data_IF_794568977037
#
_entry.id   IF_794568977037
#
_cell.length_a   1.000
_cell.length_b   1.000
_cell.length_c   1.000
_cell.angle_alpha   90.00
_cell.angle_beta   90.00
_cell.angle_gamma   90.00
#
_symmetry.space_group_name_H-M   'P 1'
#
loop_
_entity.id
_entity.type
_entity.pdbx_description
1 polymer ?
#
# COMPACT_ATOMS: atom_id res chain seq x y z
N UNK A 1 -0.95 -7.43 -13.83
CA UNK A 1 0.29 -7.82 -13.45
C UNK A 1 1.13 -7.07 -14.02
N UNK A 2 2.01 -5.91 -13.99
CA UNK A 2 2.51 -4.81 -14.33
C UNK A 2 4.17 -4.82 -14.00
N UNK A 3 4.94 -5.07 -14.06
CA UNK A 3 6.48 -4.47 -13.63
C UNK A 3 6.53 -2.88 -14.29
N UNK A 4 6.53 -2.04 -13.39
CA UNK A 4 7.12 -0.32 -13.70
C UNK A 4 8.53 -0.15 -13.78
N UNK A 5 8.98 -0.82 -12.86
CA UNK A 5 10.74 -0.20 -12.90
C UNK A 5 11.05 -1.74 -12.25
N UNK A 6 12.27 -2.08 -12.94
CA UNK A 6 13.12 -3.10 -11.96
C UNK A 6 14.77 -3.06 -12.53
N UNK A 7 15.33 -2.48 -11.67
CA UNK A 7 16.99 -2.43 -11.27
C UNK A 7 17.79 -3.31 -10.92
N UNK A 8 18.67 -3.52 -11.34
CA UNK A 8 19.59 -4.33 -10.44
C UNK A 8 20.91 -3.27 -9.63
N UNK A 9 20.48 -3.66 -8.27
CA UNK A 9 21.54 -2.83 -7.72
C UNK A 9 22.51 -3.21 -7.07
N UNK A 10 22.36 -4.52 -6.74
CA UNK A 10 23.92 -4.98 -7.04
C UNK A 10 24.17 -6.80 -6.89
N UNK A 11 25.31 -7.04 -7.49
CA UNK A 11 25.71 -8.00 -7.66
C UNK A 11 26.69 -8.69 -6.91
N UNK A 12 26.99 -9.65 -6.56
CA UNK A 12 27.73 -10.23 -5.42
C UNK A 12 28.12 -12.08 -6.33
N UNK A 13 28.95 -11.68 -7.26
CA UNK A 13 29.16 -12.89 -8.43
C UNK A 13 29.75 -13.88 -7.77
N UNK A 14 30.47 -14.21 -7.02
CA UNK A 14 31.01 -15.10 -5.80
C UNK A 14 30.31 -16.05 -5.51
N UNK A 15 29.04 -15.46 -5.20
CA UNK A 15 28.07 -16.08 -4.49
C UNK A 15 26.55 -16.49 -5.38
N UNK A 16 26.65 -15.88 -6.30
CA UNK A 16 25.70 -15.87 -7.63
C UNK A 16 24.51 -15.34 -6.88
N UNK A 17 24.74 -13.76 -6.12
CA UNK A 17 23.13 -13.02 -5.68
C UNK A 17 23.32 -11.83 -5.99
N UNK A 18 22.07 -11.49 -6.33
CA UNK A 18 21.74 -10.19 -7.20
C UNK A 18 20.94 -9.95 -6.37
N UNK A 19 20.86 -8.11 -6.40
CA UNK A 19 19.81 -7.76 -5.66
C UNK A 19 19.19 -6.48 -6.49
N UNK A 20 17.94 -6.63 -6.79
CA UNK A 20 17.57 -5.95 -7.89
C UNK A 20 15.83 -5.08 -7.11
N UNK A 21 15.96 -4.02 -7.44
CA UNK A 21 14.74 -3.41 -6.81
C UNK A 21 13.88 -3.66 -8.25
N UNK A 22 12.25 -3.29 -7.46
CA UNK A 22 11.39 -3.71 -8.16
C UNK A 22 9.84 -2.64 -7.75
N UNK A 23 9.57 -1.83 -9.05
CA UNK A 23 8.20 -0.95 -8.92
C UNK A 23 7.76 -1.92 -9.57
N UNK A 24 6.62 -2.24 -8.99
CA UNK A 24 5.03 -3.31 -9.79
C UNK A 24 3.58 -3.07 -9.01
N UNK A 25 3.23 -2.82 -9.56
CA UNK A 25 1.40 -2.97 -9.46
C UNK A 25 0.98 -4.13 -8.44
N UNK A 26 -0.21 -4.01 -7.60
CA UNK A 26 -0.78 -4.88 -6.81
C UNK A 26 -1.00 -5.70 -7.38
N UNK A 27 -1.02 -7.50 -7.08
CA UNK A 27 -1.10 -8.70 -6.99
C UNK A 27 0.17 -9.45 -8.17
N UNK A 28 1.66 -8.52 -7.78
CA UNK A 28 2.56 -8.70 -8.81
C UNK A 28 3.53 -10.54 -7.32
N UNK A 29 3.34 -11.30 -7.41
CA UNK A 29 4.03 -12.05 -6.64
C UNK A 29 5.52 -12.12 -7.69
N UNK A 30 6.44 -11.38 -6.19
CA UNK A 30 7.92 -11.37 -6.52
C UNK A 30 8.28 -12.86 -6.65
N UNK A 31 8.26 -13.69 -6.00
CA UNK A 31 8.65 -14.81 -6.19
C UNK A 31 8.59 -15.22 -7.31
N UNK A 32 7.16 -15.12 -8.42
CA UNK A 32 6.75 -15.49 -9.62
C UNK A 32 7.74 -14.74 -10.67
N UNK A 33 8.13 -13.42 -10.67
CA UNK A 33 8.92 -12.68 -11.08
C UNK A 33 10.57 -13.41 -11.49
N UNK A 34 10.50 -13.92 -9.87
CA UNK A 34 12.22 -14.04 -10.29
C UNK A 34 12.21 -15.76 -10.24
N UNK A 35 11.33 -16.12 -10.37
CA UNK A 35 11.13 -17.82 -11.09
C UNK A 35 11.30 -17.54 -12.55
N UNK A 36 10.28 -16.45 -13.26
CA UNK A 36 10.36 -16.27 -14.84
C UNK A 36 11.28 -15.78 -15.20
N UNK A 37 12.60 -14.86 -14.30
CA UNK A 37 13.11 -14.06 -14.82
C UNK A 37 14.45 -15.49 -15.05
N UNK A 38 14.93 -15.88 -13.75
CA UNK A 38 16.02 -17.61 -13.92
C UNK A 38 15.05 -18.15 -15.19
N UNK A 39 14.50 -17.97 -15.55
CA UNK A 39 14.23 -19.06 -16.54
C UNK A 39 14.08 -18.31 -17.74
N UNK A 40 14.21 -17.39 -18.14
CA UNK A 40 14.00 -16.32 -19.34
C UNK A 40 15.49 -16.05 -19.36
N UNK A 41 16.69 -15.93 -18.46
CA UNK A 41 18.11 -16.11 -18.42
C UNK A 41 18.70 -17.71 -18.45
N UNK A 42 17.95 -19.10 -18.93
CA UNK A 42 18.39 -20.18 -18.62
C UNK A 42 18.86 -20.97 -17.67
N UNK A 43 18.97 -19.71 -16.64
CA UNK A 43 19.84 -20.91 -15.42
C UNK A 43 19.04 -20.87 -14.07
N UNK A 44 17.52 -20.37 -14.27
CA UNK A 44 16.69 -20.81 -13.02
C UNK A 44 16.99 -19.46 -11.90
N UNK A 45 16.20 -19.40 -10.96
CA UNK A 45 16.58 -18.25 -9.97
C UNK A 45 15.56 -18.23 -8.80
N UNK A 46 16.07 -18.30 -7.41
CA UNK A 46 14.95 -18.36 -6.37
C UNK A 46 15.31 -16.82 -5.46
N UNK A 47 14.56 -16.60 -4.97
CA UNK A 47 14.49 -15.50 -4.38
C UNK A 47 14.50 -15.63 -2.57
N UNK A 48 15.57 -15.37 -1.96
CA UNK A 48 16.69 -15.59 -1.09
C UNK A 48 15.69 -14.78 -0.22
N UNK A 49 15.75 -13.14 -0.15
CA UNK A 49 15.32 -12.52 0.66
C UNK A 49 14.24 -11.65 0.13
N UNK A 50 13.64 -10.51 0.93
CA UNK A 50 12.17 -10.12 0.58
C UNK A 50 11.90 -8.65 1.25
N UNK A 51 12.30 -7.35 0.97
CA UNK A 51 11.75 -5.99 1.61
C UNK A 51 10.67 -5.40 0.88
N UNK A 52 9.88 -5.02 1.22
CA UNK A 52 8.69 -3.92 0.97
C UNK A 52 9.41 -2.74 1.51
N UNK A 53 10.08 -1.46 0.26
CA UNK A 53 10.39 -0.64 0.96
C UNK A 53 9.97 0.84 0.56
N UNK A 54 8.25 0.22 -0.16
CA UNK A 54 7.11 1.82 -0.27
C UNK A 54 5.69 0.40 -0.48
N UNK A 55 5.17 0.92 0.22
CA UNK A 55 3.43 0.85 0.17
C UNK A 55 2.89 1.98 0.64
N UNK A 56 1.77 2.31 -0.72
CA UNK A 56 0.41 3.06 -0.32
C UNK A 56 1.13 4.44 0.04
N UNK A 57 2.36 4.97 -0.97
CA UNK A 57 2.80 6.32 -0.36
C UNK A 57 3.54 6.34 0.96
N UNK A 58 3.64 5.30 2.02
CA UNK A 58 4.48 5.42 2.85
C UNK A 58 5.74 4.24 2.12
N UNK A 59 6.65 5.37 3.10
CA UNK A 59 8.29 4.27 2.66
C UNK A 59 8.59 3.75 4.24
N UNK A 60 9.71 2.82 3.70
CA UNK A 60 10.03 1.71 4.80
C UNK A 60 10.61 2.93 5.96
N UNK A 61 11.29 3.90 5.89
CA UNK A 61 11.73 4.93 6.55
C UNK A 61 10.45 5.74 7.95
N UNK A 62 9.45 5.53 7.58
CA UNK A 62 7.82 5.90 7.84
C UNK A 62 7.01 5.05 8.83
N UNK A 63 7.97 3.75 8.75
CA UNK A 63 7.61 2.49 9.90
C UNK A 63 8.10 2.56 10.91
N UNK A 64 7.51 1.74 12.36
CA UNK A 64 8.09 1.43 13.30
C UNK A 64 8.75 0.10 12.95
N UNK A 65 9.55 -0.46 13.94
CA UNK A 65 9.70 -2.06 14.04
C UNK A 65 8.96 -2.58 15.17
N UNK A 66 8.49 -4.10 15.55
CA UNK A 66 7.66 -4.54 16.51
C UNK A 66 8.62 -4.56 17.82
N UNK A 67 9.97 -4.35 17.63
CA UNK A 67 10.55 -4.06 19.09
C UNK A 67 10.63 -2.67 19.20
N UNK A 68 10.30 -1.90 18.29
CA UNK A 68 10.44 -0.64 19.04
C UNK A 68 8.33 -0.33 19.47
N UNK A 69 7.49 -1.22 19.04
CA UNK A 69 6.47 -1.52 19.84
C UNK A 69 5.98 -1.74 20.70
N UNK A 70 7.21 -2.80 20.94
CA UNK A 70 7.16 -4.23 22.51
C UNK A 70 7.65 -2.67 23.76
N UNK A 71 8.67 -1.80 23.09
CA UNK A 71 9.80 -1.22 24.27
C UNK A 71 8.35 -0.06 24.12
N UNK A 72 7.39 0.58 23.85
CA UNK A 72 6.65 1.63 23.91
C UNK A 72 5.54 1.17 24.78
N UNK A 73 4.94 -0.07 24.32
CA UNK A 73 4.14 -0.81 25.44
C UNK A 73 4.38 -1.31 26.93
N UNK A 74 5.59 -1.66 27.00
CA UNK A 74 6.23 -2.26 28.33
C UNK A 74 6.68 -0.94 29.09
N UNK A 75 6.99 0.31 28.25
CA UNK A 75 7.07 1.46 29.07
C UNK A 75 5.82 2.65 29.55
N UNK A 76 4.82 1.90 29.23
CA UNK A 76 3.58 2.41 29.17
C UNK A 76 3.58 3.52 28.24
N UNK A 77 4.06 4.03 26.83
CA UNK A 77 4.00 4.83 26.02
C UNK A 77 2.93 4.53 25.09
N UNK A 78 2.45 6.29 24.73
CA UNK A 78 1.23 6.00 24.04
C UNK A 78 1.60 6.10 22.36
N UNK A 79 0.81 5.07 21.95
CA UNK A 79 0.94 4.74 20.21
C UNK A 79 0.19 5.57 19.56
N UNK A 80 -0.06 6.67 19.64
CA UNK A 80 -0.93 7.25 18.90
C UNK A 80 -0.22 7.97 17.94
N UNK A 81 1.50 8.41 17.96
CA UNK A 81 2.27 9.14 16.85
C UNK A 81 2.68 7.63 15.95
N UNK A 82 2.44 6.56 16.45
CA UNK A 82 2.76 5.50 15.41
C UNK A 82 1.71 5.04 14.57
N UNK A 83 0.37 5.85 14.50
CA UNK A 83 -0.37 5.46 13.72
C UNK A 83 -0.42 6.50 12.89
N UNK A 84 -0.92 5.99 11.58
CA UNK A 84 -1.37 6.89 10.53
C UNK A 84 -2.48 6.71 10.17
N UNK A 85 -3.35 8.05 10.30
CA UNK A 85 -4.71 8.25 9.69
C UNK A 85 -4.86 7.78 8.17
N UNK A 86 -6.28 7.08 7.74
CA UNK A 86 -6.51 6.22 7.06
C UNK A 86 -6.65 7.04 6.03
N UNK A 87 -7.54 8.40 6.41
CA UNK A 87 -7.37 9.74 5.13
C UNK A 87 -6.37 10.36 4.61
N UNK A 88 -5.38 10.03 5.40
CA UNK A 88 -3.78 10.71 4.86
C UNK A 88 -3.47 9.44 3.87
N UNK A 89 -3.50 8.17 3.80
CA UNK A 89 -3.16 7.41 2.94
C UNK A 89 -4.29 7.36 1.56
N UNK A 90 -5.43 8.34 1.90
CA UNK A 90 -6.22 8.05 0.74
C UNK A 90 -6.31 9.68 -0.19
N UNK A 91 -5.13 10.56 0.32
CA UNK A 91 -5.61 11.67 0.54
C UNK A 91 -5.32 12.24 -1.19
N UNK A 92 -4.49 11.18 -1.92
CA UNK A 92 -5.14 11.28 -3.78
C UNK A 92 -6.04 10.95 -4.33
N UNK A 93 -7.05 10.68 -3.47
CA UNK A 93 -8.31 9.77 -3.69
C UNK A 93 -9.45 11.81 -3.34
N UNK A 94 -9.88 11.42 -4.81
CA UNK A 94 -11.38 12.53 -3.95
C UNK A 94 -11.58 12.56 -2.90
N UNK A 95 -12.04 12.90 -2.10
CA UNK A 95 -13.51 12.61 -0.64
C UNK A 95 -14.46 13.08 -1.02
N UNK A 96 -15.55 12.90 -0.72
CA UNK A 96 -17.25 12.98 -0.83
C UNK A 96 -17.61 13.36 0.50
N UNK A 97 -18.34 14.15 -0.03
CA UNK A 97 -19.03 14.89 1.86
C UNK A 97 -20.47 13.71 2.02
N UNK A 98 -20.75 13.32 3.22
CA UNK A 98 -21.67 12.97 3.02
C UNK A 98 -22.62 13.66 4.41
N UNK A 99 -23.71 13.66 4.57
CA UNK A 99 -24.42 13.92 5.53
C UNK A 99 -24.52 12.98 6.59
N UNK A 100 -24.60 12.84 7.90
CA UNK A 100 -24.67 11.89 9.23
C UNK A 100 -25.76 10.76 8.78
N UNK A 101 -26.59 10.72 8.26
CA UNK A 101 -27.96 9.40 7.90
C UNK A 101 -27.36 9.18 6.95
N UNK A 102 -26.30 9.25 5.57
CA UNK A 102 -26.03 8.76 4.87
C UNK A 102 -24.46 7.80 5.19
N UNK A 103 -23.81 8.86 6.40
CA UNK A 103 -22.76 8.20 6.54
C UNK A 103 -22.99 6.78 7.59
N UNK A 104 -24.01 7.08 8.29
CA UNK A 104 -24.49 5.48 8.76
C UNK A 104 -25.08 4.96 8.08
N UNK A 105 -26.23 4.89 7.05
CA UNK A 105 -26.40 3.83 6.21
C UNK A 105 -25.44 3.15 5.43
N UNK A 106 -24.20 4.02 5.12
CA UNK A 106 -22.71 3.67 4.22
C UNK A 106 -22.02 2.65 4.91
N UNK A 107 -22.04 3.03 6.48
CA UNK A 107 -21.21 2.54 7.30
C UNK A 107 -22.20 0.96 7.72
N UNK A 108 -23.41 1.00 7.74
CA UNK A 108 -23.97 -0.48 7.38
C UNK A 108 -24.09 -0.95 6.26
N UNK A 109 -23.31 -1.25 5.05
CA UNK A 109 -23.26 -1.11 3.70
C UNK A 109 -24.48 -1.22 2.65
N UNK A 110 -25.12 0.01 3.47
CA UNK A 110 -26.09 0.77 2.31
C UNK A 110 -25.51 1.21 1.31
N UNK A 111 -25.84 1.50 -0.06
CA UNK A 111 -25.69 1.90 -1.08
C UNK A 111 -25.60 3.32 -1.09
N UNK A 112 -25.06 4.62 -1.46
CA UNK A 112 -25.01 5.60 -1.68
C UNK A 112 -25.42 6.40 -3.18
N UNK A 113 -26.68 7.00 -2.89
CA UNK A 113 -27.24 7.30 -4.32
C UNK A 113 -26.52 7.89 -5.08
N UNK A 114 -25.71 8.28 -6.06
CA UNK A 114 -25.10 8.67 -6.40
C UNK A 114 -25.78 10.26 -6.91
N UNK A 115 -27.05 10.77 -7.71
CA UNK A 115 -27.52 12.10 -7.89
C UNK A 115 -27.97 12.36 -6.72
N UNK A 116 -27.93 12.03 -5.55
CA UNK A 116 -27.97 13.15 -4.35
C UNK A 116 -26.52 13.46 -3.49
N UNK A 117 -25.75 12.72 -4.52
CA UNK A 117 -24.18 13.13 -3.83
C UNK A 117 -23.31 14.04 -4.66
N UNK A 118 -23.76 14.40 -5.86
CA UNK A 118 -23.71 15.20 -7.20
C UNK A 118 -24.43 16.75 -6.54
N UNK A 119 -25.53 16.65 -6.04
CA UNK A 119 -26.41 17.83 -5.51
C UNK A 119 -26.00 18.50 -4.16
N UNK A 120 -25.23 17.47 -3.31
CA UNK A 120 -24.53 17.97 -2.11
C UNK A 120 -22.92 18.44 -1.97
N UNK A 121 -22.29 18.36 -3.43
CA UNK A 121 -20.97 18.88 -3.38
C UNK A 121 -20.82 20.31 -3.13
N UNK A 122 -22.15 20.94 -2.85
CA UNK A 122 -22.02 22.88 -2.74
C UNK A 122 -22.17 23.34 -1.49
N UNK A 123 -22.79 21.99 -0.46
CA UNK A 123 -22.29 22.65 0.65
C UNK A 123 -21.57 21.67 2.03
N UNK A 124 -21.09 22.77 2.89
CA UNK A 124 -19.96 22.73 3.55
C UNK A 124 -20.61 22.02 4.50
N UNK A 125 -21.36 20.41 4.55
CA UNK A 125 -21.06 20.13 5.92
C UNK A 125 -20.31 18.21 5.69
N UNK A 126 -19.15 18.03 6.79
CA UNK A 126 -18.16 17.54 6.66
C UNK A 126 -18.14 16.67 7.81
N UNK A 127 -18.52 14.78 7.28
CA UNK A 127 -18.13 13.89 7.86
C UNK A 127 -17.15 13.06 6.38
N UNK A 128 -15.90 13.13 6.36
CA UNK A 128 -15.32 12.45 5.20
C UNK A 128 -15.48 10.70 5.81
N UNK A 129 -16.21 10.42 4.79
CA UNK A 129 -16.07 8.36 4.70
C UNK A 129 -15.18 7.89 3.57
N UNK A 130 -14.22 7.58 3.92
CA UNK A 130 -13.49 6.68 3.54
C UNK A 130 -13.92 5.46 3.24
N UNK A 131 -14.44 5.28 2.10
CA UNK A 131 -15.03 3.99 1.86
C UNK A 131 -13.89 2.63 1.33
N UNK A 132 -13.65 1.46 2.10
CA UNK A 132 -12.69 0.57 1.68
C UNK A 132 -12.98 0.11 0.35
N UNK A 133 -14.10 -0.58 0.14
CA UNK A 133 -14.34 -1.19 -1.61
C UNK A 133 -13.89 -0.35 -2.70
N UNK A 134 -14.19 0.78 -1.88
CA UNK A 134 -14.05 1.99 -3.82
C UNK A 134 -12.64 1.92 -4.15
N UNK A 135 -11.70 2.48 -3.27
CA UNK A 135 -10.56 2.70 -3.69
C UNK A 135 -9.85 1.50 -3.97
N UNK A 136 -9.68 0.42 -3.38
CA UNK A 136 -9.08 -0.93 -4.17
C UNK A 136 -9.54 -0.66 -5.14
N UNK A 137 -10.99 -0.87 -5.96
CA UNK A 137 -11.08 -1.80 -7.64
C UNK A 137 -10.74 -0.70 -8.47
N UNK A 138 -9.87 0.76 -8.57
CA UNK A 138 -9.63 1.09 -9.66
C UNK A 138 -8.24 1.81 -9.78
N UNK A 139 -7.09 1.90 -8.85
CA UNK A 139 -6.00 2.36 -8.97
C UNK A 139 -4.80 1.27 -8.50
N UNK A 140 -4.00 0.73 -9.66
CA UNK A 140 -2.33 0.62 -9.41
C UNK A 140 -1.70 1.01 -8.73
N UNK A 141 -1.47 0.74 -7.45
CA UNK A 141 -0.82 0.82 -5.91
C UNK A 141 0.20 0.49 -6.15
N UNK A 142 1.22 1.40 -7.16
CA UNK A 142 2.69 0.77 -7.14
C UNK A 142 3.30 0.71 -5.86
N UNK A 143 3.96 -0.39 -5.64
CA UNK A 143 4.78 -1.29 -4.01
C UNK A 143 6.27 -1.10 -4.97
N UNK A 144 6.84 -0.79 -4.33
CA UNK A 144 8.86 -0.82 -4.55
C UNK A 144 8.83 -2.24 -3.69
N UNK A 145 9.67 -2.96 -4.18
CA UNK A 145 10.19 -4.71 -3.73
C UNK A 145 11.53 -4.63 -3.46
N UNK A 146 12.63 -4.52 -2.86
CA UNK A 146 14.14 -4.93 -2.45
C UNK A 146 14.10 -6.52 -2.34
N UNK A 147 14.68 -7.29 -3.11
CA UNK A 147 14.95 -8.57 -3.42
C UNK A 147 16.48 -8.67 -3.18
N UNK A 148 17.36 -9.20 -2.32
CA UNK A 148 18.60 -9.68 -1.85
C UNK A 148 18.66 -11.23 -1.98
#
# INVERSE_FOLDING_TARGET
>A
MTILDLRLTAAEEEKNTYTIDVTCTKGTYIRTLIHDLGQALGCGAVMTALQRTCAMGLALADCVTLEQLQALRDSGGDFAPCLRPVDELLAAYPALQVTAPQARRFGNGGALDAVRLHRQLTEPYSRRVCSWDWAVRRQTVASCWWIA
#
